data_IF_824095481903
#
_entry.id   IF_824095481903
#
_cell.length_a   1.000
_cell.length_b   1.000
_cell.length_c   1.000
_cell.angle_alpha   90.00
_cell.angle_beta   90.00
_cell.angle_gamma   90.00
#
_symmetry.space_group_name_H-M   'P 1'
#
loop_
_entity.id
_entity.type
_entity.pdbx_description
1 polymer ?
#
# COMPACT_ATOMS: atom_id res chain seq x y z
N UNK A 1 -2.71 44.61 -15.62
CA UNK A 1 -1.97 43.55 -16.23
C UNK A 1 -2.54 42.27 -15.81
N UNK A 2 -3.90 41.89 -15.51
CA UNK A 2 -4.57 40.58 -15.41
C UNK A 2 -3.85 39.55 -16.04
N UNK A 3 -2.89 38.87 -15.63
CA UNK A 3 -2.29 37.80 -16.83
C UNK A 3 -2.71 36.56 -16.26
N UNK A 4 -3.59 35.80 -17.03
CA UNK A 4 -3.52 34.53 -17.38
C UNK A 4 -3.43 33.23 -15.72
N UNK A 5 -4.28 33.47 -14.99
CA UNK A 5 -4.96 32.51 -13.73
C UNK A 5 -5.24 31.60 -14.43
N UNK A 6 -6.07 31.18 -15.67
CA UNK A 6 -6.90 29.96 -16.46
C UNK A 6 -6.27 29.33 -16.74
N UNK A 7 -4.96 29.24 -17.22
CA UNK A 7 -4.01 28.37 -18.04
C UNK A 7 -3.32 27.14 -17.15
N UNK A 8 -3.34 27.66 -15.58
CA UNK A 8 -2.19 26.09 -14.93
C UNK A 8 -3.20 25.92 -14.35
N UNK A 9 -4.46 25.97 -13.83
CA UNK A 9 -5.63 25.09 -12.73
C UNK A 9 -5.19 24.18 -13.51
N UNK A 10 -5.31 23.01 -12.66
CA UNK A 10 -5.72 21.48 -12.70
C UNK A 10 -6.91 21.41 -11.77
N UNK A 11 -7.78 20.28 -12.36
CA UNK A 11 -9.05 20.16 -12.17
C UNK A 11 -8.78 18.16 -11.91
N UNK A 12 -9.05 17.73 -10.54
CA UNK A 12 -9.17 16.50 -10.30
C UNK A 12 -10.43 16.11 -9.33
N UNK A 13 -10.54 14.70 -9.25
CA UNK A 13 -11.16 13.96 -8.90
C UNK A 13 -10.37 13.12 -7.82
N UNK A 14 -11.02 13.00 -7.05
CA UNK A 14 -9.67 12.35 -5.59
C UNK A 14 -11.31 11.46 -5.00
N UNK A 15 -10.63 9.65 -4.95
CA UNK A 15 -11.75 9.14 -3.99
C UNK A 15 -11.26 9.12 -2.65
N UNK A 16 -11.53 9.55 -1.36
CA UNK A 16 -11.08 8.99 -0.42
C UNK A 16 -11.74 7.76 0.14
N UNK A 17 -11.11 6.91 0.58
CA UNK A 17 -11.68 5.80 1.32
C UNK A 17 -11.38 5.40 2.97
N UNK A 18 -12.23 5.01 3.74
CA UNK A 18 -11.97 5.15 5.29
C UNK A 18 -12.56 3.82 5.47
N UNK A 19 -11.99 2.78 5.93
CA UNK A 19 -12.49 1.69 6.74
C UNK A 19 -12.85 1.88 8.48
N UNK A 20 -13.62 1.76 9.32
CA UNK A 20 -13.50 1.57 11.02
C UNK A 20 -14.82 1.44 11.52
N UNK A 21 -14.53 1.76 12.48
CA UNK A 21 -15.96 1.66 13.66
C UNK A 21 -15.95 2.82 14.73
N UNK A 22 -17.63 3.51 15.25
CA UNK A 22 -18.73 2.85 14.25
C UNK A 22 -18.68 4.02 12.81
N UNK A 23 -19.97 3.91 12.46
CA UNK A 23 -19.98 4.24 11.61
C UNK A 23 -20.18 5.89 10.74
N UNK A 24 -20.82 6.46 12.52
CA UNK A 24 -20.99 7.83 12.44
C UNK A 24 -19.30 8.59 12.19
N UNK A 25 -18.71 7.96 13.16
CA UNK A 25 -17.10 8.43 13.17
C UNK A 25 -16.88 8.71 11.39
N UNK A 26 -16.93 7.71 10.91
CA UNK A 26 -16.56 7.66 9.32
C UNK A 26 -16.96 8.94 8.57
N UNK A 27 -18.13 9.29 8.79
CA UNK A 27 -18.39 10.30 8.44
C UNK A 27 -17.53 11.77 8.70
N UNK A 28 -17.69 11.81 9.81
CA UNK A 28 -17.04 12.66 10.72
C UNK A 28 -15.29 13.13 10.36
N UNK A 29 -15.14 12.18 10.40
CA UNK A 29 -13.34 11.54 9.92
C UNK A 29 -13.07 12.20 8.13
N UNK A 30 -13.97 11.72 7.54
CA UNK A 30 -14.35 11.83 5.57
C UNK A 30 -14.36 13.41 6.01
N UNK A 31 -15.27 14.06 6.47
CA UNK A 31 -15.74 15.82 6.57
C UNK A 31 -13.86 16.04 7.43
N UNK A 32 -13.75 15.80 7.99
CA UNK A 32 -12.11 16.38 8.99
C UNK A 32 -10.68 16.37 7.71
N UNK A 33 -11.19 15.30 7.44
CA UNK A 33 -10.07 15.16 5.64
C UNK A 33 -9.86 16.07 4.62
N UNK A 34 -11.27 16.00 4.10
CA UNK A 34 -11.79 17.27 3.21
C UNK A 34 -11.51 18.30 3.48
N UNK A 35 -12.16 18.83 4.77
CA UNK A 35 -12.01 20.24 5.60
C UNK A 35 -10.31 20.67 5.27
N UNK A 36 -9.18 19.54 5.90
CA UNK A 36 -8.02 19.85 5.46
C UNK A 36 -7.10 19.92 4.49
N UNK A 37 -7.79 19.18 3.10
CA UNK A 37 -7.67 19.22 2.13
C UNK A 37 -7.77 20.22 1.54
N UNK A 38 -8.86 21.01 1.82
CA UNK A 38 -9.25 22.60 1.20
C UNK A 38 -8.80 23.50 2.04
N UNK A 39 -7.87 23.20 3.02
CA UNK A 39 -7.28 24.05 3.80
C UNK A 39 -5.64 23.96 3.42
N UNK A 40 -5.13 22.92 2.46
CA UNK A 40 -4.39 23.44 1.43
C UNK A 40 -3.57 24.55 0.87
N UNK A 41 -2.51 25.18 0.61
CA UNK A 41 -2.15 26.16 -0.05
C UNK A 41 -2.26 25.80 -1.62
N UNK A 42 -2.84 26.32 -2.27
CA UNK A 42 -3.06 26.38 -3.36
C UNK A 42 -4.33 25.23 -3.92
N UNK A 43 -5.05 24.84 -3.37
CA UNK A 43 -6.17 23.30 -3.62
C UNK A 43 -7.21 24.41 -2.81
N UNK A 44 -8.25 24.45 -3.73
CA UNK A 44 -9.76 24.39 -3.70
C UNK A 44 -11.15 23.24 -3.92
N UNK A 45 -11.28 22.87 -2.59
CA UNK A 45 -12.61 21.49 -2.92
C UNK A 45 -13.76 22.29 -3.56
N UNK A 46 -14.38 22.19 -4.69
CA UNK A 46 -15.19 22.65 -5.49
C UNK A 46 -16.81 22.16 -5.15
N UNK A 47 -16.61 20.24 -4.84
CA UNK A 47 -17.38 19.23 -4.56
C UNK A 47 -17.33 18.10 -3.85
N UNK A 48 -18.25 18.01 -2.59
CA UNK A 48 -18.12 16.71 -2.24
C UNK A 48 -19.08 15.87 -1.80
N UNK A 49 -18.87 14.60 -2.61
CA UNK A 49 -20.09 13.52 -2.37
C UNK A 49 -19.85 12.13 -1.52
N UNK A 50 -20.04 12.02 -0.35
CA UNK A 50 -19.70 11.21 0.63
C UNK A 50 -21.22 10.12 0.28
N UNK A 51 -21.09 9.08 0.53
CA UNK A 51 -21.60 7.84 0.55
C UNK A 51 -21.85 7.20 1.69
N UNK A 52 -23.35 6.73 2.45
CA UNK A 52 -23.46 6.04 3.60
C UNK A 52 -22.60 4.86 3.44
N UNK A 53 -21.98 4.84 5.04
CA UNK A 53 -21.19 3.88 5.22
C UNK A 53 -22.33 2.37 5.43
N UNK A 54 -21.17 1.51 4.33
CA UNK A 54 -21.64 0.30 4.61
C UNK A 54 -21.04 -1.19 5.01
N UNK A 55 -21.10 -1.89 6.05
CA UNK A 55 -20.85 -3.20 6.71
C UNK A 55 -20.16 -3.47 5.05
N UNK A 56 -18.80 -4.06 6.20
CA UNK A 56 -18.18 -4.76 5.20
C UNK A 56 -18.44 -6.32 5.09
N UNK A 57 -18.38 -6.87 4.20
CA UNK A 57 -18.98 -9.14 4.01
C UNK A 57 -17.52 -9.13 4.52
N UNK A 58 -18.05 -10.30 5.45
CA UNK A 58 -17.11 -10.84 6.67
C UNK A 58 -16.96 -10.44 7.41
N UNK A 59 -17.25 -9.37 7.69
CA UNK A 59 -16.47 -8.72 9.40
C UNK A 59 -17.40 -8.12 9.89
N UNK A 60 -17.79 -8.82 11.21
CA UNK A 60 -18.80 -7.52 12.18
C UNK A 60 -18.34 -6.47 12.77
N UNK A 61 -19.26 -5.57 12.54
CA UNK A 61 -19.40 -4.09 12.56
C UNK A 61 -17.93 -3.56 12.37
N UNK A 62 -18.01 -3.75 11.75
CA UNK A 62 -16.97 -2.80 10.70
C UNK A 62 -17.28 -2.27 9.52
N UNK A 63 -17.22 -1.32 8.76
CA UNK A 63 -18.38 -0.03 8.23
C UNK A 63 -16.91 0.36 7.37
N UNK A 64 -17.43 0.59 6.17
CA UNK A 64 -16.37 1.36 4.74
C UNK A 64 -17.59 2.41 4.37
N UNK A 65 -17.25 3.73 4.07
CA UNK A 65 -17.19 4.75 3.15
C UNK A 65 -16.49 5.47 2.21
N UNK A 66 -16.97 5.85 1.54
CA UNK A 66 -15.95 6.73 0.68
C UNK A 66 -16.83 8.09 -0.11
N UNK A 67 -15.84 9.01 -0.26
CA UNK A 67 -15.99 10.47 -0.47
C UNK A 67 -15.39 9.78 -2.27
N UNK A 68 -16.16 10.84 -3.03
CA UNK A 68 -16.03 11.71 -4.53
C UNK A 68 -15.54 13.40 -4.01
N UNK A 69 -14.11 13.69 -4.21
CA UNK A 69 -13.82 15.07 -4.00
C UNK A 69 -13.61 15.85 -4.98
N UNK A 70 -14.43 16.69 -5.53
CA UNK A 70 -13.82 17.18 -6.82
C UNK A 70 -13.00 18.51 -6.46
N UNK A 71 -11.91 19.25 -6.96
CA UNK A 71 -10.72 20.04 -6.57
C UNK A 71 -9.50 20.57 -7.64
N UNK A 72 -9.71 21.72 -7.15
CA UNK A 72 -9.04 22.73 -8.19
C UNK A 72 -7.62 23.30 -7.75
N UNK A 73 -6.61 22.96 -8.46
CA UNK A 73 -4.88 22.58 -7.59
C UNK A 73 -4.41 23.46 -8.82
N UNK A 74 -3.24 24.82 -8.24
CA UNK A 74 -2.71 25.73 -9.20
C UNK A 74 -1.91 24.90 -9.96
N UNK A 75 -1.17 23.86 -9.24
CA UNK A 75 0.45 23.22 -9.63
C UNK A 75 0.44 21.75 -9.56
N UNK A 76 1.00 20.82 -10.18
CA UNK A 76 0.77 19.28 -10.40
C UNK A 76 1.69 18.76 -8.79
N UNK A 77 2.94 19.23 -8.43
CA UNK A 77 3.31 19.42 -7.43
C UNK A 77 2.37 19.32 -6.27
N UNK A 78 1.56 20.22 -5.93
CA UNK A 78 0.69 20.33 -4.91
C UNK A 78 -0.35 18.91 -5.08
N UNK A 79 -0.60 18.63 -6.20
CA UNK A 79 -1.71 17.57 -6.34
C UNK A 79 -0.89 16.36 -5.91
N UNK A 80 0.28 16.10 -6.36
CA UNK A 80 1.45 15.09 -5.42
C UNK A 80 1.37 14.62 -4.20
N UNK A 81 1.74 16.04 -3.38
CA UNK A 81 1.79 16.05 -2.20
C UNK A 81 0.31 16.11 -1.41
N UNK A 82 -0.88 15.72 -2.04
CA UNK A 82 -2.01 15.72 -1.77
C UNK A 82 -2.00 13.88 -1.89
N UNK A 83 -1.97 13.26 -2.77
CA UNK A 83 -1.90 11.76 -3.10
C UNK A 83 -0.83 11.37 -2.13
N UNK A 84 0.22 11.73 -1.82
CA UNK A 84 0.90 11.56 -0.62
C UNK A 84 0.29 11.69 0.44
N UNK A 85 -0.04 12.63 1.18
CA UNK A 85 -0.73 13.25 2.12
C UNK A 85 -1.94 12.39 2.90
N UNK A 86 -3.09 12.32 1.77
CA UNK A 86 -3.88 11.81 1.97
C UNK A 86 -4.26 10.39 1.64
N UNK A 87 -3.45 10.03 0.71
CA UNK A 87 -3.09 8.64 0.36
C UNK A 87 -5.11 8.13 -0.52
N UNK A 88 -5.39 9.17 -1.17
CA UNK A 88 -6.72 8.07 -1.70
C UNK A 88 -6.46 7.14 -2.16
N UNK A 89 -7.78 6.56 -2.42
CA UNK A 89 -8.18 4.85 -2.95
C UNK A 89 -7.62 5.68 -4.79
N UNK A 90 -8.02 6.36 -5.33
CA UNK A 90 -7.96 6.85 -6.69
C UNK A 90 -7.66 8.71 -7.21
N UNK A 91 -7.08 9.03 -8.21
CA UNK A 91 -6.93 10.22 -8.40
C UNK A 91 -7.01 10.37 -9.81
N UNK A 92 -7.96 11.15 -10.35
CA UNK A 92 -8.89 11.04 -11.97
C UNK A 92 -8.17 12.32 -11.96
N UNK A 93 -7.45 13.12 -13.22
CA UNK A 93 -6.87 14.45 -13.58
C UNK A 93 -7.57 14.62 -14.52
N UNK A 94 -8.93 15.81 -14.45
CA UNK A 94 -9.96 15.93 -15.57
C UNK A 94 -9.68 16.72 -16.75
N UNK A 95 -8.99 18.01 -15.78
CA UNK A 95 -8.24 19.31 -16.91
C UNK A 95 -6.56 19.20 -16.35
N UNK A 96 -5.55 20.12 -16.87
CA UNK A 96 -5.91 20.05 -18.53
C UNK A 96 -5.56 18.65 -19.14
N UNK A 97 -5.54 18.44 -20.26
CA UNK A 97 -5.20 17.22 -21.11
C UNK A 97 -3.74 16.89 -21.05
N UNK A 98 -2.67 17.99 -21.05
CA UNK A 98 -1.80 18.07 -21.24
C UNK A 98 -0.68 18.88 -20.08
N UNK A 99 -0.09 18.25 -19.49
CA UNK A 99 0.99 18.78 -18.06
C UNK A 99 2.15 18.61 -18.65
N UNK A 100 2.99 19.90 -18.60
CA UNK A 100 4.37 19.79 -18.67
C UNK A 100 5.09 19.94 -17.41
N UNK A 101 5.87 19.34 -16.60
CA UNK A 101 6.85 18.57 -16.07
C UNK A 101 8.28 18.33 -16.58
N UNK A 102 9.12 19.31 -16.06
CA UNK A 102 10.75 19.35 -16.19
C UNK A 102 11.19 18.18 -15.67
N UNK A 103 12.72 17.55 -16.12
CA UNK A 103 12.87 16.78 -15.62
C UNK A 103 13.04 16.70 -13.99
N UNK A 104 13.83 17.99 -13.26
CA UNK A 104 13.59 17.91 -12.21
C UNK A 104 12.30 17.19 -10.42
N UNK A 105 11.44 17.99 -11.52
CA UNK A 105 9.92 17.84 -11.60
C UNK A 105 9.67 16.20 -11.41
N UNK A 106 9.98 15.33 -11.84
CA UNK A 106 9.77 14.05 -12.15
C UNK A 106 10.79 13.24 -11.53
N UNK A 107 11.80 14.15 -11.39
CA UNK A 107 12.96 13.41 -10.15
C UNK A 107 12.43 13.61 -9.16
N UNK A 108 11.81 14.35 -8.92
CA UNK A 108 11.04 14.68 -7.34
C UNK A 108 10.26 13.71 -6.70
N UNK A 109 9.34 14.18 -7.93
CA UNK A 109 7.93 12.72 -7.83
C UNK A 109 8.66 11.26 -7.63
N UNK A 110 9.12 10.64 -8.42
CA UNK A 110 9.91 9.45 -8.36
C UNK A 110 10.39 9.12 -7.66
N UNK A 111 11.30 9.91 -6.92
CA UNK A 111 12.29 10.28 -5.60
C UNK A 111 11.21 10.17 -4.31
N UNK A 112 10.40 10.73 -4.42
CA UNK A 112 9.61 10.52 -3.35
C UNK A 112 8.12 9.26 -2.83
N UNK A 113 8.04 8.86 -4.40
CA UNK A 113 7.55 7.43 -4.73
C UNK A 113 8.24 6.29 -4.18
N UNK A 114 9.61 6.49 -4.38
CA UNK A 114 10.20 5.23 -4.55
C UNK A 114 10.52 5.41 -2.61
N UNK A 115 10.72 6.48 -2.06
CA UNK A 115 10.99 6.77 -0.59
C UNK A 115 10.05 5.84 0.09
N UNK A 116 8.75 6.46 -0.42
CA UNK A 116 7.74 6.02 0.58
C UNK A 116 7.37 3.91 0.44
N UNK A 117 7.42 3.35 -1.11
CA UNK A 117 7.24 2.43 -1.52
C UNK A 117 8.41 1.66 -0.26
N UNK A 118 9.92 1.67 -0.22
CA UNK A 118 10.51 1.00 0.50
C UNK A 118 9.92 1.26 1.93
N UNK A 119 9.93 2.83 2.72
CA UNK A 119 9.41 2.15 3.52
C UNK A 119 8.48 1.52 3.97
N UNK A 120 7.59 1.63 3.11
CA UNK A 120 5.96 0.21 3.25
C UNK A 120 6.72 -0.69 3.44
N UNK A 121 7.72 -1.25 2.49
CA UNK A 121 8.65 -2.49 1.86
C UNK A 121 9.24 -2.96 3.40
N UNK A 122 9.57 -1.88 4.07
CA UNK A 122 11.06 -2.27 5.63
C UNK A 122 9.23 -2.42 6.24
N UNK A 123 8.64 -1.85 6.94
CA UNK A 123 7.93 -1.70 8.01
C UNK A 123 6.73 -3.10 7.63
N UNK A 124 6.27 -3.54 6.08
CA UNK A 124 5.87 -4.99 6.35
C UNK A 124 6.70 -6.11 5.99
N UNK A 125 7.90 -5.85 6.16
CA UNK A 125 9.26 -6.99 6.59
C UNK A 125 8.99 -7.12 8.12
N UNK A 126 8.69 -5.70 8.76
CA UNK A 126 9.43 -6.01 10.21
C UNK A 126 8.58 -6.58 10.78
N UNK A 127 7.15 -5.94 10.57
CA UNK A 127 5.24 -6.96 10.50
C UNK A 127 5.68 -8.30 10.64
N UNK A 128 5.99 -8.93 9.42
CA UNK A 128 5.94 -9.88 8.67
C UNK A 128 7.12 -10.87 10.05
N UNK A 129 8.05 -10.23 10.50
CA UNK A 129 8.94 -11.24 11.04
C UNK A 129 8.55 -11.18 12.91
N UNK A 130 8.01 -9.97 12.82
CA UNK A 130 7.03 -10.01 14.01
C UNK A 130 6.01 -11.21 14.49
N UNK A 131 5.21 -11.11 13.35
CA UNK A 131 4.03 -11.94 13.28
C UNK A 131 4.56 -13.58 13.34
N UNK A 132 5.69 -13.74 12.77
CA UNK A 132 6.48 -15.22 12.62
C UNK A 132 6.67 -15.50 14.04
N UNK A 133 7.36 -14.51 14.94
CA UNK A 133 7.78 -14.84 15.70
C UNK A 133 6.48 -14.81 17.10
N UNK A 134 5.93 -14.27 16.66
CA UNK A 134 4.62 -14.11 18.08
C UNK A 134 3.82 -15.96 17.32
N UNK A 135 3.94 -15.78 16.27
CA UNK A 135 3.19 -17.22 16.23
C UNK A 135 3.97 -18.27 16.37
N UNK A 136 5.06 -18.23 16.84
CA UNK A 136 5.92 -19.15 17.34
C UNK A 136 5.62 -19.24 18.92
N UNK A 137 5.85 -18.68 19.87
CA UNK A 137 5.49 -18.20 20.82
C UNK A 137 4.38 -18.35 21.63
N UNK A 138 3.28 -18.00 20.12
CA UNK A 138 1.81 -18.74 20.87
C UNK A 138 1.98 -20.93 20.56
N UNK A 139 2.37 -20.86 20.18
CA UNK A 139 2.17 -22.28 19.14
C UNK A 139 3.30 -23.43 20.69
N UNK A 140 4.13 -22.72 21.00
CA UNK A 140 5.47 -23.09 22.32
C UNK A 140 4.20 -22.94 23.44
N UNK A 141 3.60 -21.87 23.77
CA UNK A 141 2.51 -22.00 25.02
C UNK A 141 1.04 -22.41 24.74
N UNK A 142 0.80 -22.83 23.66
CA UNK A 142 -0.50 -23.71 24.00
C UNK A 142 0.29 -25.10 23.58
N UNK A 143 1.03 -25.61 24.25
CA UNK A 143 1.38 -26.57 23.88
C UNK A 143 1.12 -28.01 22.89
N UNK A 144 1.42 -27.28 21.69
CA UNK A 144 1.18 -28.12 20.11
C UNK A 144 2.85 -28.37 20.31
N UNK A 145 2.81 -29.68 20.95
CA UNK A 145 4.49 -29.95 21.07
C UNK A 145 4.90 -30.79 19.64
N UNK A 146 5.75 -30.79 19.05
CA UNK A 146 6.38 -31.19 17.72
C UNK A 146 5.76 -31.04 16.21
N UNK A 147 6.21 -30.98 15.42
CA UNK A 147 5.98 -31.60 14.12
C UNK A 147 7.11 -33.14 14.39
N UNK A 148 6.46 -34.38 14.02
CA UNK A 148 7.34 -35.71 13.67
C UNK A 148 8.28 -35.31 12.67
N UNK A 149 9.93 -35.50 13.11
CA UNK A 149 10.96 -35.85 12.52
C UNK A 149 10.79 -36.97 11.86
N UNK A 150 10.45 -36.47 10.77
CA UNK A 150 10.30 -37.52 9.28
C UNK A 150 11.68 -37.79 9.00
N UNK A 151 12.27 -39.24 9.06
CA UNK A 151 13.65 -39.90 9.49
C UNK A 151 14.12 -39.56 8.05
N UNK A 152 15.34 -38.93 7.94
CA UNK A 152 16.09 -39.04 7.00
C UNK A 152 17.69 -39.49 7.58
N UNK A 153 17.75 -40.82 7.92
CA UNK A 153 18.70 -41.36 7.77
C UNK A 153 18.38 -43.29 8.22
N UNK A 154 18.75 -43.55 6.73
CA UNK A 154 19.58 -45.13 6.64
C UNK A 154 20.06 -44.92 5.20
N UNK A 155 21.00 -44.57 4.68
CA UNK A 155 21.50 -46.24 3.67
C UNK A 155 23.02 -44.58 3.49
N UNK A 156 23.91 -44.92 3.88
CA UNK A 156 25.22 -44.29 3.94
C UNK A 156 26.13 -46.11 4.74
N UNK A 157 25.77 -46.74 4.81
CA UNK A 157 26.40 -48.21 5.52
C UNK A 157 26.09 -49.46 4.60
N UNK A 158 25.88 -49.84 3.60
CA UNK A 158 25.78 -51.38 3.08
C UNK A 158 26.60 -51.30 1.92
N UNK A 159 27.13 -50.59 1.20
CA UNK A 159 28.29 -50.66 0.02
C UNK A 159 29.69 -50.50 0.41
N UNK A 160 30.21 -51.49 0.92
CA UNK A 160 31.87 -51.08 1.50
C UNK A 160 31.80 -52.76 1.66
N UNK A 161 31.34 -53.71 0.93
CA UNK A 161 31.43 -55.07 0.72
C UNK A 161 31.48 -55.57 -0.21
N UNK A 162 31.62 -55.28 -1.30
CA UNK A 162 31.78 -55.82 -2.62
C UNK A 162 33.25 -55.59 -3.48
N UNK A 163 34.18 -55.77 -3.03
CA UNK A 163 35.73 -56.01 -2.95
C UNK A 163 34.98 -57.59 -3.36
N UNK A 164 35.53 -57.62 -5.00
CA UNK A 164 36.67 -58.67 -5.40
C UNK A 164 36.09 -58.62 -6.98
N UNK A 165 37.65 -58.31 -7.59
CA UNK A 165 38.10 -57.58 -9.30
C UNK A 165 38.06 -59.30 -9.55
N UNK A 166 38.09 -59.52 -11.27
CA UNK A 166 38.83 -58.01 -12.13
C UNK A 166 38.48 -58.58 -13.73
N UNK A 167 39.30 -57.67 -14.56
CA UNK A 167 39.68 -57.71 -15.81
C UNK A 167 38.57 -57.72 -17.23
N UNK A 168 38.58 -56.99 -17.92
CA UNK A 168 39.37 -57.07 -19.37
C UNK A 168 39.27 -56.33 -20.53
N UNK A 169 39.93 -55.62 -21.05
CA UNK A 169 40.35 -55.25 -22.43
C UNK A 169 39.23 -54.67 -23.51
N UNK A 170 39.65 -53.86 -24.16
CA UNK A 170 39.01 -53.28 -25.88
C UNK A 170 37.65 -52.40 -25.45
N UNK A 171 37.61 -51.62 -26.79
CA UNK A 171 38.65 -51.19 -27.36
C UNK A 171 38.60 -49.55 -27.78
#
# INVERSE_FOLDING_TARGET
MESNKDTNLIKAVLLLEIIGRPPEHLIESLEAIIKRIDEEKGVKVKEKKIKEPVLIKEQKDFYTTFAEVEVEIDEIMSLVILMFKYMPAHVEVVYPELIAITNQGWGDILSELTRRLHGYDEIARVLSFENKKLKKQLEEMLGKGEPKKEKVNKARNKKVKDENKPEKKRR
#
